data_IF_484648842163
#
_entry.id   IF_484648842163
#
_cell.length_a   1.000
_cell.length_b   1.000
_cell.length_c   1.000
_cell.angle_alpha   90.00
_cell.angle_beta   90.00
_cell.angle_gamma   90.00
#
_symmetry.space_group_name_H-M   'P 1'
#
loop_
_entity.id
_entity.type
_entity.pdbx_description
1 polymer ?
#
# COMPACT_ATOMS: atom_id res chain seq x y z
N UNK A 1 12.44 -25.64 -10.43
CA UNK A 1 11.26 -25.14 -10.07
C UNK A 1 11.74 -23.84 -9.74
N UNK A 2 10.77 -22.29 -9.99
CA UNK A 2 11.26 -21.50 -9.64
C UNK A 2 10.86 -21.25 -8.10
N UNK A 3 11.61 -20.42 -7.37
CA UNK A 3 10.56 -20.45 -6.29
C UNK A 3 9.34 -19.48 -5.65
N UNK A 4 8.32 -19.69 -5.39
CA UNK A 4 7.75 -19.19 -4.77
C UNK A 4 7.94 -17.66 -4.17
N UNK A 5 7.66 -16.41 -4.56
CA UNK A 5 7.40 -15.28 -3.78
C UNK A 5 7.02 -15.07 -2.32
N UNK A 6 7.21 -14.44 -1.09
CA UNK A 6 6.06 -14.30 -0.60
C UNK A 6 5.96 -12.58 -0.44
N UNK A 7 4.43 -12.75 -0.24
CA UNK A 7 3.68 -11.00 0.19
C UNK A 7 4.10 -11.05 2.09
N UNK A 8 4.21 -9.59 1.99
CA UNK A 8 4.31 -9.26 3.52
C UNK A 8 3.45 -7.89 3.33
N UNK A 9 1.64 -7.79 4.18
CA UNK A 9 1.42 -7.05 4.66
C UNK A 9 2.60 -5.85 5.83
N UNK A 10 2.29 -4.52 5.25
CA UNK A 10 3.49 -3.79 6.14
C UNK A 10 2.44 -2.52 5.96
N UNK A 11 2.37 -2.58 7.57
CA UNK A 11 1.99 -1.20 8.51
C UNK A 11 2.72 -0.15 8.14
N UNK A 12 2.54 0.64 7.36
CA UNK A 12 3.24 1.79 6.91
C UNK A 12 3.40 3.24 8.03
N UNK A 13 1.90 3.06 9.05
CA UNK A 13 1.96 4.02 9.93
C UNK A 13 0.56 4.99 9.58
N UNK A 14 -0.27 6.31 10.33
CA UNK A 14 -1.11 6.81 9.50
C UNK A 14 -0.71 7.99 9.27
N UNK A 15 0.07 8.18 8.78
CA UNK A 15 0.41 9.56 8.08
C UNK A 15 1.68 10.00 8.05
N UNK A 16 2.57 10.07 9.12
CA UNK A 16 4.08 10.69 9.46
C UNK A 16 4.68 9.70 8.75
N UNK A 17 5.33 9.81 7.72
CA UNK A 17 6.61 9.35 7.35
C UNK A 17 7.68 8.72 8.71
N UNK A 18 7.85 9.27 9.46
CA UNK A 18 9.06 9.20 10.56
C UNK A 18 8.24 7.78 11.75
N UNK A 19 6.38 7.97 11.36
CA UNK A 19 5.97 6.63 12.59
C UNK A 19 5.92 5.42 12.29
N UNK A 20 6.70 4.81 11.16
CA UNK A 20 6.82 3.33 10.14
C UNK A 20 8.15 2.80 11.73
N UNK A 21 7.14 1.46 11.85
CA UNK A 21 8.36 0.92 12.09
C UNK A 21 9.89 0.43 11.48
N UNK A 22 10.62 0.52 12.28
CA UNK A 22 12.00 -0.27 11.51
C UNK A 22 11.95 -0.99 11.02
N UNK A 23 11.36 -2.21 11.55
CA UNK A 23 10.96 -3.36 10.52
C UNK A 23 10.65 -3.30 9.39
N UNK A 24 9.67 -2.50 9.29
CA UNK A 24 8.95 -2.33 8.02
C UNK A 24 9.22 -1.56 7.00
N UNK A 25 10.39 -0.49 7.77
CA UNK A 25 10.83 0.16 6.94
C UNK A 25 11.99 -0.80 6.26
N UNK A 26 12.55 -1.73 6.65
CA UNK A 26 13.40 -2.36 6.63
C UNK A 26 13.80 -2.90 5.68
N UNK A 27 12.23 -4.07 5.61
CA UNK A 27 11.04 -4.92 4.97
C UNK A 27 10.51 -3.97 3.20
N UNK A 28 10.62 -2.88 3.34
CA UNK A 28 10.21 -2.22 2.63
C UNK A 28 10.91 -2.04 1.46
N UNK A 29 12.61 -1.73 2.20
CA UNK A 29 13.67 -1.42 1.25
C UNK A 29 14.18 -2.51 0.54
N UNK A 30 14.36 -3.82 1.43
CA UNK A 30 14.88 -4.91 0.75
C UNK A 30 13.81 -5.40 -0.49
N UNK A 31 12.65 -4.94 -0.25
CA UNK A 31 11.52 -5.56 -1.21
C UNK A 31 11.95 -5.00 -2.89
N UNK A 32 12.02 -6.11 -3.64
CA UNK A 32 11.97 -5.90 -5.21
C UNK A 32 10.48 -4.72 -5.74
N UNK A 33 9.30 -5.17 -5.37
CA UNK A 33 8.13 -4.86 -5.83
C UNK A 33 7.65 -4.67 -4.90
N UNK A 34 6.96 -3.26 -4.47
CA UNK A 34 5.83 -2.55 -3.54
C UNK A 34 4.39 -2.32 -4.33
N UNK A 35 3.65 -3.44 -3.70
CA UNK A 35 2.09 -3.54 -4.26
C UNK A 35 1.34 -2.30 -3.30
N UNK A 36 1.10 -1.03 -3.62
CA UNK A 36 -0.11 -0.22 -3.20
C UNK A 36 -1.13 -0.02 -3.47
N UNK A 37 -2.13 0.17 -2.74
CA UNK A 37 -3.55 0.52 -3.25
C UNK A 37 -3.51 2.04 -3.21
N UNK A 38 -4.58 2.42 -4.62
CA UNK A 38 -4.90 3.75 -4.89
C UNK A 38 -6.14 3.80 -5.64
N UNK A 39 -6.78 4.79 -5.13
CA UNK A 39 -7.67 5.49 -5.94
C UNK A 39 -7.54 5.62 -7.35
N UNK A 40 -8.28 5.71 -8.60
CA UNK A 40 -8.03 6.10 -9.41
C UNK A 40 -8.05 7.66 -9.94
N UNK A 41 -6.56 7.69 -10.22
CA UNK A 41 -6.06 9.09 -10.25
C UNK A 41 -5.93 9.97 -9.25
N UNK A 42 -5.57 9.50 -8.14
CA UNK A 42 -4.97 9.72 -6.54
C UNK A 42 -3.79 8.83 -6.79
N UNK A 43 -3.25 9.27 -5.50
CA UNK A 43 -1.52 9.02 -5.34
C UNK A 43 -1.28 7.65 -4.17
N UNK A 44 -3.04 7.61 -3.56
CA UNK A 44 -2.91 6.63 -2.25
C UNK A 44 -2.33 7.04 -0.94
N UNK A 45 -2.81 7.06 0.01
CA UNK A 45 -2.51 7.55 1.35
C UNK A 45 -1.05 7.10 2.28
N UNK A 46 -1.28 5.49 2.05
CA UNK A 46 -0.64 4.50 2.10
C UNK A 46 0.92 4.73 1.56
N UNK A 47 0.79 5.13 0.18
CA UNK A 47 2.27 5.28 -0.98
C UNK A 47 2.77 6.80 -0.24
N UNK A 48 1.71 8.12 -0.13
CA UNK A 48 2.41 8.74 0.22
C UNK A 48 3.52 8.73 1.75
N UNK A 49 3.02 8.23 2.76
CA UNK A 49 3.88 7.87 3.82
C UNK A 49 4.85 6.84 3.58
N UNK A 50 4.57 6.40 2.48
CA UNK A 50 6.17 5.41 1.94
C UNK A 50 6.97 6.17 0.97
N UNK A 51 6.91 7.45 0.47
CA UNK A 51 7.31 7.52 -0.69
C UNK A 51 8.96 7.80 -0.36
N UNK A 52 8.90 8.72 0.27
CA UNK A 52 10.32 9.05 0.73
C UNK A 52 11.10 8.24 0.81
N UNK A 53 11.09 6.74 1.36
CA UNK A 53 11.48 5.42 2.44
C UNK A 53 12.19 4.66 0.52
N UNK A 54 11.43 4.79 -0.41
CA UNK A 54 11.44 3.92 -1.54
C UNK A 54 12.53 4.06 -2.40
N UNK A 55 13.36 2.83 -3.05
CA UNK A 55 14.36 2.72 -4.33
C UNK A 55 14.31 2.84 -5.28
N UNK A 56 14.96 3.41 -5.51
CA UNK A 56 14.70 4.04 -7.48
C UNK A 56 14.37 2.35 -8.39
N UNK A 57 15.22 1.34 -7.58
CA UNK A 57 15.67 0.29 -8.00
C UNK A 57 14.26 -0.92 -8.20
N UNK A 58 13.41 -0.38 -7.63
CA UNK A 58 11.68 -1.11 -6.85
C UNK A 58 10.96 -0.63 -8.20
N UNK A 59 10.37 -2.17 -8.38
CA UNK A 59 8.91 -1.62 -9.01
C UNK A 59 8.13 -1.47 -8.12
N UNK A 60 7.29 -0.73 -8.41
CA UNK A 60 5.64 -0.21 -8.04
C UNK A 60 5.15 -0.58 -8.94
N UNK A 61 4.19 -1.04 -8.39
CA UNK A 61 2.41 -2.22 -8.67
C UNK A 61 1.74 -1.29 -7.77
N UNK A 62 0.84 -0.34 -8.61
CA UNK A 62 -0.31 0.14 -8.16
C UNK A 62 -1.81 -0.97 -8.70
N UNK A 63 -2.56 -0.99 -7.15
CA UNK A 63 -3.53 -1.68 -7.28
C UNK A 63 -4.71 -0.86 -7.12
N UNK A 64 -4.91 0.13 -8.32
CA UNK A 64 -6.29 0.47 -8.65
C UNK A 64 -7.85 -0.24 -8.16
N UNK A 65 -8.18 0.14 -6.74
CA UNK A 65 -9.63 0.38 -6.94
C UNK A 65 -10.66 0.46 -7.84
N UNK A 66 -11.53 -0.03 -8.10
CA UNK A 66 -13.02 0.47 -8.77
C UNK A 66 -13.24 1.32 -7.88
N UNK A 67 -13.65 2.49 -7.93
CA UNK A 67 -14.21 3.47 -7.01
C UNK A 67 -15.77 2.76 -7.37
N UNK A 68 -16.48 1.83 -6.48
CA UNK A 68 -17.96 1.37 -6.44
C UNK A 68 -18.12 2.94 -5.48
N UNK A 69 -18.76 4.22 -6.09
CA UNK A 69 -19.40 5.40 -5.72
C UNK A 69 -21.17 4.19 -4.99
N UNK A 70 -21.71 3.45 -5.71
CA UNK A 70 -22.41 2.77 -5.65
C UNK A 70 -22.33 2.61 -3.52
N UNK A 71 -23.76 3.18 -3.25
CA UNK A 71 -23.65 2.68 -1.72
C UNK A 71 -23.62 1.09 -1.21
N UNK A 72 -23.17 0.23 -0.47
CA UNK A 72 -23.31 -1.48 -0.76
C UNK A 72 -24.68 -1.38 0.30
N UNK A 73 -25.41 -2.11 -0.33
CA UNK A 73 -26.73 -2.91 0.26
C UNK A 73 -26.47 -3.02 1.66
N UNK A 74 -27.53 -2.95 2.49
CA UNK A 74 -27.30 -3.24 3.75
C UNK A 74 -27.31 -4.71 4.05
N UNK A 75 -26.30 -5.37 4.95
CA UNK A 75 -25.84 -4.93 6.09
C UNK A 75 -24.47 -4.22 6.02
N UNK A 76 -24.03 -4.38 4.26
CA UNK A 76 -22.47 -3.78 4.01
C UNK A 76 -21.99 -3.06 3.98
N UNK A 77 -23.13 -1.98 3.86
CA UNK A 77 -22.43 -0.32 4.69
C UNK A 77 -22.26 -0.20 6.01
N UNK A 78 -21.03 1.04 6.42
CA UNK A 78 -20.54 1.47 7.38
C UNK A 78 -21.33 2.85 7.32
N UNK A 79 -21.75 3.37 6.93
CA UNK A 79 -22.01 4.85 7.11
C UNK A 79 -23.86 4.16 7.00
N UNK A 80 -24.07 4.45 8.19
CA UNK A 80 -25.69 4.52 8.69
C UNK A 80 -26.04 6.06 9.54
#
# INVERSE_FOLDING_TARGET
MQQPGRLIGLGVGPGDPELITVKALRLLRESPVVAYFVAKGKKGNAFGIIEAHLQDAQTLLPLVYPVTTEALPAPLSYEQ
#
